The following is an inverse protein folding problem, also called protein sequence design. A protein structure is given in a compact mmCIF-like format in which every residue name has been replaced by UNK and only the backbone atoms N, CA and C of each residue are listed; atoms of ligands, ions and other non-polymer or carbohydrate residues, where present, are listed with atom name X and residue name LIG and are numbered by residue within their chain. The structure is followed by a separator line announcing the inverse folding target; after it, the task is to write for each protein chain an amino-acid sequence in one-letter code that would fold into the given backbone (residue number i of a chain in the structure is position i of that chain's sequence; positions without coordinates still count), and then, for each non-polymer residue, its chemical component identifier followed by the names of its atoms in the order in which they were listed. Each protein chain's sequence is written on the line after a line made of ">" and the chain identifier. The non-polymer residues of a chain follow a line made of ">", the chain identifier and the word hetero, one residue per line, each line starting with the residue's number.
data_IF_987657144144
#
_entry.id   IF_987657144144
#
_cell.length_a   1.000
_cell.length_b   1.000
_cell.length_c   1.000
_cell.angle_alpha   90.00
_cell.angle_beta   90.00
_cell.angle_gamma   90.00
#
_symmetry.space_group_name_H-M   'P 1'
#
loop_
_entity.id
_entity.type
_entity.pdbx_description
1 polymer ?
#
# COMPACT_ATOMS: atom_id res chain seq x y z
N UNK A 1 -25.19 -7.79 8.70
CA UNK A 1 -25.64 -7.48 7.02
C UNK A 1 -24.81 -7.75 6.36
N UNK A 2 -25.11 -8.59 5.40
CA UNK A 2 -24.12 -8.67 4.42
C UNK A 2 -24.19 -7.72 2.81
N UNK A 3 -24.98 -6.48 2.97
CA UNK A 3 -25.05 -5.25 2.50
C UNK A 3 -24.08 -4.47 3.05
N UNK A 4 -23.90 -4.31 4.25
CA UNK A 4 -23.22 -3.95 5.13
C UNK A 4 -21.21 -3.97 5.09
N UNK A 5 -21.34 -5.28 4.70
CA UNK A 5 -19.94 -6.01 4.72
C UNK A 5 -19.78 -5.75 2.93
N UNK A 6 -20.39 -5.55 1.80
CA UNK A 6 -20.10 -5.66 0.76
C UNK A 6 -19.94 -4.14 0.52
N UNK A 7 -20.82 -3.01 0.98
CA UNK A 7 -20.29 -1.68 1.10
C UNK A 7 -19.11 -1.05 2.00
N UNK A 8 -18.72 -2.29 2.66
CA UNK A 8 -17.08 -1.63 3.29
C UNK A 8 -16.29 -2.65 2.36
N UNK A 9 -15.86 -4.08 1.68
CA UNK A 9 -15.55 -3.83 0.70
C UNK A 9 -15.01 -2.93 -0.69
N UNK A 10 -16.36 -2.97 -1.35
CA UNK A 10 -15.76 -1.76 -2.10
C UNK A 10 -15.52 -0.87 -1.86
N UNK A 11 -15.46 -0.19 -0.03
CA UNK A 11 -14.94 1.33 -0.37
C UNK A 11 -13.19 1.10 0.19
N UNK A 12 -13.02 -0.32 0.32
CA UNK A 12 -11.32 -0.22 0.36
C UNK A 12 -10.83 -0.87 -1.02
N UNK A 13 -11.60 -1.31 -1.96
CA UNK A 13 -11.12 -1.58 -2.55
C UNK A 13 -11.07 -0.05 -4.37
N UNK A 14 -12.10 0.44 -3.58
CA UNK A 14 -11.96 2.33 -3.76
C UNK A 14 -10.87 2.91 -3.53
N UNK A 15 -10.64 3.03 -2.22
CA UNK A 15 -9.03 3.15 -1.62
C UNK A 15 -7.72 2.69 -2.43
N UNK A 16 -7.52 1.35 -2.49
CA UNK A 16 -6.59 0.77 -2.89
C UNK A 16 -6.43 1.36 -4.30
N UNK A 17 -7.46 1.00 -5.38
CA UNK A 17 -7.27 1.80 -6.84
C UNK A 17 -6.92 3.47 -6.54
N UNK A 18 -7.68 4.21 -5.47
CA UNK A 18 -7.35 5.61 -5.73
C UNK A 18 -5.46 5.67 -5.10
N UNK A 19 -5.15 5.48 -4.42
CA UNK A 19 -4.02 5.44 -3.94
C UNK A 19 -2.71 4.46 -5.03
N UNK A 20 -3.22 3.34 -5.36
CA UNK A 20 -2.63 2.93 -6.83
C UNK A 20 -2.06 3.32 -7.86
N UNK A 21 -3.28 4.06 -8.17
CA UNK A 21 -3.58 5.40 -9.74
C UNK A 21 -2.50 6.24 -9.21
N UNK A 22 -2.26 7.17 -8.02
CA UNK A 22 -1.44 8.36 -7.76
C UNK A 22 -0.12 7.76 -7.76
N UNK A 23 0.05 6.33 -7.17
CA UNK A 23 1.38 5.90 -7.00
C UNK A 23 1.95 5.34 -8.53
N UNK A 24 1.13 4.81 -9.54
CA UNK A 24 1.59 5.11 -10.93
C UNK A 24 2.70 5.80 -11.52
N UNK A 25 3.60 5.98 -12.18
CA UNK A 25 4.25 6.76 -12.42
C UNK A 25 3.50 6.97 -14.18
N UNK A 26 2.95 6.33 -14.97
CA UNK A 26 1.83 6.30 -15.61
C UNK A 26 0.20 6.52 -15.57
N UNK A 27 0.58 6.56 -14.28
CA UNK A 27 -1.01 7.03 -13.67
C UNK A 27 -1.67 8.62 -14.49
N UNK A 28 -3.27 8.49 -14.50
CA UNK A 28 -3.92 9.25 -15.20
C UNK A 28 -4.09 10.98 -14.55
N UNK A 29 -2.99 10.82 -13.56
CA UNK A 29 -2.52 12.04 -12.40
C UNK A 29 -1.56 12.88 -13.67
N UNK A 30 -1.01 12.20 -14.95
CA UNK A 30 0.27 12.97 -15.62
C UNK A 30 1.51 13.34 -15.23
N UNK A 31 1.60 13.16 -13.38
CA UNK A 31 3.00 13.69 -12.83
C UNK A 31 4.03 12.87 -12.64
N UNK A 32 3.92 12.01 -13.81
CA UNK A 32 4.85 10.93 -13.69
C UNK A 32 5.30 10.28 -12.49
N UNK A 33 6.87 10.01 -12.02
CA UNK A 33 6.98 9.89 -10.49
C UNK A 33 6.60 10.87 -9.66
N UNK A 34 6.22 12.01 -9.57
CA UNK A 34 6.65 13.05 -8.12
C UNK A 34 5.78 12.85 -7.06
N UNK A 35 4.46 11.81 -7.69
CA UNK A 35 3.78 11.15 -6.76
C UNK A 35 4.58 10.27 -5.85
N UNK A 36 4.82 9.08 -6.49
CA UNK A 36 5.78 8.15 -5.95
C UNK A 36 6.79 8.47 -5.14
N UNK A 37 7.89 9.70 -5.62
CA UNK A 37 8.70 9.94 -4.75
C UNK A 37 8.34 10.57 -3.34
N UNK A 38 7.24 11.05 -3.69
CA UNK A 38 6.88 11.70 -2.10
C UNK A 38 6.30 10.65 -1.65
N UNK A 39 5.70 9.77 -1.57
CA UNK A 39 5.35 8.57 -1.27
C UNK A 39 6.56 7.45 -0.53
N UNK A 40 7.77 7.33 -1.27
CA UNK A 40 8.67 6.50 -0.85
C UNK A 40 9.54 7.72 -0.08
N UNK A 41 9.43 8.88 -0.10
CA UNK A 41 10.24 9.64 0.85
C UNK A 41 9.60 10.24 1.94
N UNK A 42 8.34 10.00 2.36
CA UNK A 42 7.52 10.73 3.43
C UNK A 42 6.93 9.41 4.59
N UNK A 43 6.41 8.41 3.38
CA UNK A 43 5.53 7.24 3.71
C UNK A 43 6.39 6.19 3.96
N UNK A 44 6.92 5.66 3.34
CA UNK A 44 7.80 4.42 3.24
C UNK A 44 9.34 4.77 4.17
N UNK A 45 9.40 5.90 3.81
CA UNK A 45 10.98 6.15 4.45
C UNK A 45 12.11 5.39 3.90
N UNK A 46 12.01 4.83 2.39
CA UNK A 46 13.33 4.33 1.96
C UNK A 46 13.64 5.14 1.05
N UNK A 47 15.03 5.18 0.95
CA UNK A 47 16.06 5.92 -0.10
C UNK A 47 16.22 5.28 -1.32
N UNK A 48 16.06 5.93 -2.03
CA UNK A 48 16.16 5.60 -3.89
C UNK A 48 17.05 6.94 -4.54
N UNK A 49 18.60 6.40 -4.72
CA UNK A 49 18.90 7.24 -5.30
C UNK A 49 18.76 7.61 -6.83
N UNK A 50 18.50 6.58 -7.23
CA UNK A 50 17.89 6.02 -8.98
C UNK A 50 16.60 6.54 -9.06
N UNK A 51 16.53 7.86 -9.52
CA UNK A 51 15.00 8.43 -10.10
C UNK A 51 14.58 7.36 -11.17
N UNK A 52 15.50 6.83 -12.24
CA UNK A 52 15.14 5.38 -13.16
C UNK A 52 14.16 4.96 -12.72
N UNK A 53 14.76 4.21 -11.16
CA UNK A 53 13.67 3.22 -10.72
C UNK A 53 12.32 3.77 -10.69
N UNK A 54 12.04 4.85 -10.16
CA UNK A 54 10.40 5.54 -9.70
C UNK A 54 10.32 5.38 -11.13
N UNK A 55 10.12 5.83 -12.27
CA UNK A 55 9.85 6.16 -13.49
C UNK A 55 9.26 4.57 -14.30
N UNK A 56 10.41 3.80 -13.71
CA UNK A 56 10.13 2.24 -14.35
C UNK A 56 8.99 1.50 -13.33
N UNK A 57 9.01 2.21 -11.90
CA UNK A 57 8.20 1.08 -10.97
C UNK A 57 6.60 0.58 -11.80
N UNK A 58 6.36 -0.58 -11.33
CA UNK A 58 4.95 -1.20 -11.69
C UNK A 58 4.41 -1.29 -10.29
N UNK A 59 2.82 -0.58 -10.31
CA UNK A 59 1.79 -0.50 -9.16
C UNK A 59 0.79 -1.50 -9.70
N UNK A 60 0.45 -2.31 -8.75
CA UNK A 60 -0.38 -3.59 -8.81
C UNK A 60 -1.76 -3.67 -7.45
N UNK A 61 -2.68 -3.95 -8.11
CA UNK A 61 -3.70 -4.10 -7.10
C UNK A 61 -4.46 -5.61 -6.93
N UNK A 62 -5.23 -5.84 -5.82
CA UNK A 62 -5.37 -7.12 -5.68
C UNK A 62 -4.51 -8.37 -6.57
N UNK A 63 -3.14 -8.27 -6.33
CA UNK A 63 -1.79 -8.99 -6.90
C UNK A 63 -2.67 -10.17 -5.94
N UNK A 64 -3.00 -11.64 -7.00
CA UNK A 64 -2.57 -13.01 -6.56
C UNK A 64 -1.85 -13.36 -6.31
N UNK A 65 -1.42 -13.62 -5.30
CA UNK A 65 -0.30 -14.99 -4.43
C UNK A 65 -0.68 -16.57 -4.77
N UNK A 66 -1.74 -16.87 -4.71
CA UNK A 66 -2.32 -17.77 -5.08
C UNK A 66 -3.86 -18.10 -5.35
N UNK A 67 -4.67 -19.31 -5.16
CA UNK A 67 -6.02 -19.52 -5.73
C UNK A 67 -6.99 -18.37 -4.33
N UNK A 68 -6.64 -18.16 -3.34
CA UNK A 68 -7.40 -17.26 -2.38
C UNK A 68 -6.71 -16.21 -1.80
N UNK A 69 -5.50 -15.50 -1.84
CA UNK A 69 -4.80 -14.85 -1.37
C UNK A 69 -4.75 -13.48 -2.89
N UNK A 70 -5.00 -12.70 -2.41
CA UNK A 70 -4.68 -11.19 -3.02
C UNK A 70 -3.91 -10.11 -2.21
N UNK A 71 -2.54 -9.77 -2.29
CA UNK A 71 -1.87 -8.42 -1.75
C UNK A 71 -2.92 -7.05 -2.36
N UNK A 72 -3.61 -6.36 -1.11
CA UNK A 72 -4.11 -5.12 -2.28
C UNK A 72 -3.73 -4.20 -2.79
N UNK A 73 -2.23 -4.03 -2.49
CA UNK A 73 -1.69 -3.16 -3.63
C UNK A 73 -0.21 -3.68 -3.45
N UNK A 74 0.26 -4.32 -4.66
CA UNK A 74 1.99 -3.68 -4.97
C UNK A 74 2.92 -3.14 -5.68
N UNK A 75 3.70 -2.92 -4.83
CA UNK A 75 4.43 -1.39 -5.58
C UNK A 75 6.32 -2.29 -5.95
N UNK A 76 6.24 -2.57 -6.78
CA UNK A 76 7.56 -3.02 -7.44
C UNK A 76 8.67 -1.70 -7.95
N UNK A 77 9.92 -1.67 -7.35
CA UNK A 77 10.87 -0.73 -7.58
C UNK A 77 11.91 -1.18 -7.86
N UNK A 78 12.57 -0.88 -9.18
CA UNK A 78 13.57 -2.14 -9.35
C UNK A 78 13.85 -3.71 -8.73
N UNK A 79 14.27 -4.17 -7.82
CA UNK A 79 14.36 -5.44 -6.97
C UNK A 79 13.53 -5.51 -5.80
N UNK A 80 12.81 -4.24 -5.44
CA UNK A 80 12.54 -4.27 -4.03
C UNK A 80 10.73 -4.41 -4.20
N UNK A 81 10.08 -5.48 -3.61
CA UNK A 81 8.73 -6.10 -3.84
C UNK A 81 7.84 -5.91 -2.42
N UNK A 82 7.03 -4.61 -2.57
CA UNK A 82 6.48 -4.06 -1.28
C UNK A 82 5.19 -4.57 -1.39
N UNK A 83 4.77 -5.53 -0.65
CA UNK A 83 3.40 -5.45 -0.48
C UNK A 83 2.36 -4.23 0.64
N UNK A 84 1.31 -3.90 0.30
CA UNK A 84 0.93 -3.16 1.11
C UNK A 84 -0.99 -3.57 1.76
N UNK A 85 -0.91 -3.79 2.20
CA UNK A 85 -2.20 -4.77 3.02
C UNK A 85 -3.00 -3.73 3.51
N UNK A 86 -4.46 -3.36 3.06
CA UNK A 86 -5.22 -1.68 3.44
C UNK A 86 -6.11 -2.62 4.25
N UNK A 87 -6.45 -2.30 5.66
CA UNK A 87 -8.03 -2.60 6.53
C UNK A 87 -8.21 -1.53 7.10
N UNK A 88 -9.00 -0.39 6.52
CA UNK A 88 -9.61 0.81 6.77
C UNK A 88 -10.75 0.44 7.82
N UNK A 89 -11.14 -0.47 7.30
CA UNK A 89 -12.61 -1.02 7.63
C UNK A 89 -13.24 -2.56 7.74
N UNK A 90 -12.30 -3.00 6.85
CA UNK A 90 -12.26 -5.00 6.57
C UNK A 90 -11.60 -5.58 8.22
N UNK A 91 -11.79 -6.15 8.74
CA UNK A 91 -11.46 -7.25 9.56
C UNK A 91 -10.22 -8.04 9.18
N UNK A 92 -9.31 -8.24 10.29
CA UNK A 92 -8.16 -9.25 9.87
C UNK A 92 -8.48 -10.61 9.13
N UNK A 93 -7.71 -11.25 8.38
CA UNK A 93 -7.76 -12.66 7.78
C UNK A 93 -6.48 -13.31 8.79
N UNK A 94 -7.12 -15.25 8.83
CA UNK A 94 -6.13 -15.64 9.53
C UNK A 94 -5.02 -15.82 8.40
N UNK A 95 -3.38 -15.70 9.28
CA UNK A 95 -2.20 -15.93 8.48
C UNK A 95 -2.14 -14.50 7.15
N UNK A 96 -2.92 -13.84 7.28
CA UNK A 96 -2.48 -13.12 6.20
C UNK A 96 -1.26 -11.91 5.95
N UNK A 97 -1.03 -11.68 7.13
CA UNK A 97 0.40 -11.09 7.06
C UNK A 97 1.46 -11.98 6.62
N UNK A 98 1.28 -12.98 6.94
CA UNK A 98 2.15 -14.22 7.69
C UNK A 98 2.29 -14.40 6.01
N UNK A 99 1.45 -14.77 4.82
CA UNK A 99 1.46 -15.32 3.70
C UNK A 99 1.91 -14.34 2.80
N UNK A 100 1.42 -13.51 2.84
CA UNK A 100 2.31 -11.86 2.18
C UNK A 100 3.63 -11.81 2.30
N UNK A 101 4.02 -12.04 3.32
CA UNK A 101 5.25 -11.52 3.88
C UNK A 101 6.42 -12.94 3.45
N UNK A 102 5.69 -14.10 3.45
CA UNK A 102 6.26 -15.29 2.73
C UNK A 102 6.39 -15.05 1.22
N UNK A 103 5.98 -14.83 0.52
CA UNK A 103 5.68 -14.75 -0.61
C UNK A 103 6.59 -13.41 -1.51
N UNK A 104 6.47 -12.50 -0.72
CA UNK A 104 7.29 -11.26 -0.83
C UNK A 104 9.07 -11.43 -0.82
N UNK A 105 9.18 -12.11 0.36
CA UNK A 105 10.79 -12.78 0.74
C UNK A 105 11.03 -13.37 0.05
N UNK A 106 10.60 -13.93 -1.32
CA UNK A 106 11.16 -15.34 -2.37
C UNK A 106 11.56 -14.18 -3.33
N UNK A 107 10.49 -13.17 -3.12
CA UNK A 107 10.98 -11.75 -4.85
C UNK A 107 12.26 -11.11 -4.01
N UNK A 108 11.92 -10.89 -2.76
CA UNK A 108 13.15 -9.86 -2.13
C UNK A 108 13.31 -9.90 -1.52
N UNK A 109 14.71 -10.47 -0.33
CA UNK A 109 14.91 -10.79 0.63
C UNK A 109 14.92 -10.01 1.78
N UNK A 110 14.64 -8.55 1.68
CA UNK A 110 14.67 -7.28 2.36
C UNK A 110 13.00 -6.95 2.97
N UNK A 111 12.40 -7.59 2.12
CA UNK A 111 11.00 -6.74 2.18
C UNK A 111 10.34 -6.68 3.46
N UNK A 112 9.25 -5.57 3.06
CA UNK A 112 8.72 -6.05 4.81
C UNK A 112 7.16 -5.99 3.76
N UNK A 113 5.71 -6.33 4.63
CA UNK A 113 4.78 -5.94 4.73
C UNK A 113 4.44 -4.24 5.55
N UNK A 114 3.74 -4.08 4.59
CA UNK A 114 3.05 -2.67 5.11
C UNK A 114 1.99 -2.61 5.17
N UNK A 115 1.46 -2.67 6.17
CA UNK A 115 0.27 -2.82 6.76
C UNK A 115 -0.46 -1.67 7.22
N UNK A 116 -1.30 -0.71 6.31
CA UNK A 116 -1.93 0.17 6.26
C UNK A 116 -3.63 0.06 7.49
N UNK A 117 -3.26 0.79 8.17
CA UNK A 117 -4.94 1.27 8.71
C UNK A 117 -5.24 2.53 8.94
N UNK A 118 -6.53 2.62 9.50
CA UNK A 118 -7.07 3.81 9.64
C UNK A 118 -5.98 4.68 10.61
N UNK A 119 -5.77 4.29 11.85
CA UNK A 119 -4.79 4.70 13.10
C UNK A 119 -2.79 4.67 12.92
N UNK A 120 -2.87 3.49 11.92
CA UNK A 120 -1.36 2.59 12.06
C UNK A 120 -1.03 1.86 13.56
N UNK A 121 -1.96 1.06 13.43
CA UNK A 121 -1.64 -0.09 14.65
C UNK A 121 -0.70 -1.37 13.92
N UNK A 122 -0.35 -2.21 14.72
CA UNK A 122 0.09 -3.38 14.58
C UNK A 122 -1.22 -4.43 14.31
N UNK A 123 -0.67 -5.07 13.11
CA UNK A 123 -1.69 -6.55 12.98
C UNK A 123 -1.79 -7.33 14.29
N UNK A 124 -3.03 -8.16 14.50
CA UNK A 124 -2.90 -9.32 15.48
C UNK A 124 -2.10 -10.70 15.14
N UNK A 125 -1.94 -11.11 16.00
CA UNK A 125 -1.11 -12.69 16.02
C UNK A 125 -1.81 -13.40 15.40
N UNK A 126 -3.31 -13.35 14.50
CA UNK A 126 -4.61 -13.77 14.18
C UNK A 126 -3.23 -13.75 12.92
N UNK A 127 -3.40 -13.17 12.37
CA UNK A 127 -2.59 -12.36 11.10
C UNK A 127 -1.54 -13.01 10.81
N UNK A 128 -0.64 -12.53 11.99
CA UNK A 128 1.07 -12.76 11.72
C UNK A 128 1.18 -14.18 11.76
N UNK A 129 0.42 -14.87 11.93
CA UNK A 129 0.95 -16.78 12.20
C UNK A 129 0.83 -17.57 11.26
N UNK A 130 1.69 -18.31 10.83
CA UNK A 130 1.48 -19.15 9.63
C UNK A 130 1.87 -20.67 10.07
N UNK A 131 2.01 -21.53 9.26
CA UNK A 131 2.44 -22.69 9.46
C UNK A 131 3.66 -22.95 10.09
N UNK A 132 4.50 -22.26 10.29
CA UNK A 132 6.09 -22.22 10.51
C UNK A 132 6.27 -21.27 11.43
N UNK A 133 5.32 -20.78 12.32
CA UNK A 133 5.48 -19.86 13.22
C UNK A 133 4.75 -18.82 13.54
N UNK A 134 5.49 -17.53 14.02
CA UNK A 134 4.87 -15.93 13.66
C UNK A 134 6.23 -15.24 13.27
N UNK A 135 5.56 -14.51 12.39
CA UNK A 135 6.36 -13.04 11.59
C UNK A 135 6.68 -12.15 12.85
N UNK A 136 8.16 -11.81 13.01
CA UNK A 136 8.49 -10.58 14.09
C UNK A 136 7.84 -9.27 13.46
N UNK A 137 8.09 -8.85 14.53
CA UNK A 137 7.29 -7.38 14.39
C UNK A 137 7.75 -5.87 13.30
N UNK A 138 9.14 -6.14 13.44
CA UNK A 138 10.01 -6.04 12.79
C UNK A 138 10.38 -5.85 10.90
N UNK A 139 9.47 -7.08 10.71
CA UNK A 139 8.88 -7.30 8.90
C UNK A 139 7.52 -6.72 8.77
N UNK A 140 6.89 -6.26 9.59
CA UNK A 140 6.04 -5.12 9.56
C UNK A 140 6.27 -3.59 9.59
N UNK A 141 5.42 -2.95 8.42
CA UNK A 141 5.46 -0.96 8.59
C UNK A 141 4.31 -1.12 8.76
N UNK A 142 3.76 -0.54 9.76
CA UNK A 142 2.30 0.02 10.24
C UNK A 142 2.65 1.23 9.28
N UNK A 143 1.14 1.65 8.51
CA UNK A 143 0.77 3.01 8.09
C UNK A 143 -0.58 3.70 8.73
N UNK A 144 -0.23 5.01 8.59
CA UNK A 144 -1.44 5.34 9.17
C UNK A 144 -2.45 5.81 7.82
N UNK A 145 -3.95 5.38 7.77
CA UNK A 145 -4.39 6.97 6.35
C UNK A 145 -4.75 8.12 6.62
N UNK A 146 -5.09 8.25 8.53
CA UNK A 146 -4.95 9.49 9.25
C UNK A 146 -3.84 10.17 9.23
N UNK A 147 -2.79 9.98 9.40
CA UNK A 147 -1.83 10.58 9.25
C UNK A 147 -0.76 10.64 8.57
N UNK A 148 -0.10 9.54 7.96
CA UNK A 148 1.06 9.52 6.83
C UNK A 148 -0.05 9.49 5.39
N UNK A 149 -1.04 8.72 5.10
CA UNK A 149 -1.70 8.62 3.71
C UNK A 149 -2.25 10.54 3.46
N UNK A 150 -3.07 10.91 4.66
CA UNK A 150 -3.54 12.23 4.63
C UNK A 150 -2.25 13.15 4.28
N UNK A 151 -1.17 13.11 4.74
CA UNK A 151 0.21 13.80 4.69
C UNK A 151 0.46 13.45 3.34
N UNK A 152 0.78 12.51 2.94
CA UNK A 152 1.05 12.07 1.35
C UNK A 152 0.32 13.02 0.43
N UNK A 153 -1.12 13.22 0.76
CA UNK A 153 -2.15 13.64 0.01
C UNK A 153 -2.23 15.11 -0.58
N UNK A 154 -2.28 15.67 0.61
CA UNK A 154 -1.57 17.10 1.01
C UNK A 154 -0.02 17.58 0.43
N UNK A 155 0.86 16.95 0.39
CA UNK A 155 1.94 17.29 -0.63
C UNK A 155 1.52 17.26 -1.96
N UNK A 156 1.32 15.67 -2.27
CA UNK A 156 0.45 15.82 -3.72
C UNK A 156 -0.10 17.53 -3.97
N UNK A 157 -0.89 17.68 -3.32
CA UNK A 157 -1.81 18.71 -3.68
C UNK A 157 -1.12 19.94 -4.19
N UNK A 158 -0.04 20.28 -3.29
CA UNK A 158 0.87 21.13 -3.21
C UNK A 158 1.90 21.12 -4.78
N UNK A 159 1.91 20.10 -5.36
CA UNK A 159 2.92 20.06 -6.42
C UNK A 159 2.06 19.52 -7.77
N UNK A 160 1.03 19.35 -7.64
CA UNK A 160 -0.23 19.25 -8.87
C UNK A 160 -0.77 20.41 -9.72
N UNK A 161 -0.76 19.94 -10.37
CA UNK A 161 -1.87 21.18 -11.19
C UNK A 161 -2.75 21.67 -10.52
N UNK A 162 -3.44 22.90 -11.34
CA UNK A 162 -4.67 22.99 -10.13
C UNK A 162 -6.02 22.03 -10.77
N UNK A 163 -5.96 21.44 -11.78
CA UNK A 163 -7.18 20.32 -12.09
C UNK A 163 -7.12 19.21 -11.36
N UNK A 164 -5.77 18.85 -11.15
CA UNK A 164 -5.69 17.45 -10.24
C UNK A 164 -5.63 17.68 -8.77
N UNK A 165 -5.17 18.43 -8.21
CA UNK A 165 -5.58 19.16 -6.70
C UNK A 165 -6.53 19.13 -6.22
N UNK A 166 -7.69 19.87 -7.14
CA UNK A 166 -9.16 19.56 -6.97
C UNK A 166 -9.48 17.95 -6.66
N UNK A 167 -8.87 16.99 -7.36
CA UNK A 167 -9.84 16.01 -7.60
C UNK A 167 -9.09 15.18 -6.04
N UNK A 168 -7.54 15.44 -5.75
CA UNK A 168 -7.05 14.46 -4.44
C UNK A 168 -7.46 15.46 -3.52
N UNK A 169 -7.61 16.88 -2.98
CA UNK A 169 -8.20 17.74 -1.94
C UNK A 169 -9.76 16.99 -2.27
N UNK A 170 -10.59 15.82 -2.60
CA UNK A 170 -11.91 15.49 -2.11
C UNK A 170 -11.57 13.63 -1.75
N UNK A 171 -9.96 13.48 -1.24
CA UNK A 171 -9.78 12.14 -0.28
C UNK A 171 -9.57 12.80 0.48
N UNK A 172 -9.12 14.22 1.26
CA UNK A 172 -8.57 14.13 2.29
C UNK A 172 -9.68 14.59 3.80
#
# INVERSE_FOLDING_TARGET
>A
NVFSVLGIQSREVLICRMIADLLNPRGRHGMGSAYLRLFVDEVLKIEIADETLLKHAVVSTEYSIDAERRIDIVLEIGKMFLPIEVKIYACEQKSQCYDYYTFAKEKDADTKVYYLTRFGHMPGAYSMRGKDGIISEDKIVCLSFQKDITHWLKECCKISTPNVGVVISQFE
#
